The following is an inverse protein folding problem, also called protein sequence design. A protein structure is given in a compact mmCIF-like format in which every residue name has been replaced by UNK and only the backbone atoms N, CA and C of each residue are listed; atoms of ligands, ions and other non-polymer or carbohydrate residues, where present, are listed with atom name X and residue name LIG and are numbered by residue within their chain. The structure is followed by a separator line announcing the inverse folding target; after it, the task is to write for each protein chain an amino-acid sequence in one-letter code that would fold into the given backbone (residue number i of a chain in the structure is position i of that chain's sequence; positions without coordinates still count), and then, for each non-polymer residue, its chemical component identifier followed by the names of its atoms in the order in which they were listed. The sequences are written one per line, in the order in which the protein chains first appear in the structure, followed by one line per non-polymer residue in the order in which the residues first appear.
data_IF_266026134186
#
_entry.id   IF_266026134186
#
_cell.length_a   1.000
_cell.length_b   1.000
_cell.length_c   1.000
_cell.angle_alpha   90.00
_cell.angle_beta   90.00
_cell.angle_gamma   90.00
#
_symmetry.space_group_name_H-M   'P 1'
#
loop_
_entity.id
_entity.type
_entity.pdbx_description
1 polymer ?
#
# COMPACT_ATOMS: atom_id res chain seq x y z
N UNK A 1 -32.75 -60.68 -63.14
CA UNK A 1 -31.88 -61.58 -63.51
C UNK A 1 -31.27 -61.56 -61.50
N UNK A 2 -30.34 -62.61 -61.34
CA UNK A 2 -31.22 -63.24 -60.09
C UNK A 2 -30.22 -63.26 -58.99
N UNK A 3 -30.98 -62.94 -57.54
CA UNK A 3 -30.60 -63.71 -56.38
C UNK A 3 -29.17 -64.30 -55.99
N UNK A 4 -28.62 -64.73 -54.84
CA UNK A 4 -29.30 -64.85 -53.71
C UNK A 4 -28.42 -63.92 -52.21
N UNK A 5 -28.39 -64.48 -50.94
CA UNK A 5 -28.97 -65.50 -49.93
C UNK A 5 -29.75 -65.28 -49.00
N UNK A 6 -30.71 -65.89 -48.21
CA UNK A 6 -30.99 -65.87 -47.23
C UNK A 6 -30.38 -66.88 -46.49
N UNK A 7 -30.64 -67.23 -45.14
CA UNK A 7 -30.07 -67.75 -43.81
C UNK A 7 -30.92 -67.66 -43.06
N UNK A 8 -31.70 -67.34 -42.22
CA UNK A 8 -32.63 -68.34 -41.43
C UNK A 8 -31.02 -69.07 -40.51
N UNK A 9 -32.16 -68.48 -39.13
CA UNK A 9 -32.20 -69.72 -38.00
C UNK A 9 -32.15 -68.59 -36.73
N UNK A 10 -33.59 -69.32 -36.20
CA UNK A 10 -34.20 -68.70 -34.60
C UNK A 10 -33.15 -70.30 -34.15
N UNK A 11 -33.14 -69.78 -32.23
CA UNK A 11 -34.49 -69.37 -31.64
C UNK A 11 -33.70 -68.84 -30.28
N UNK A 12 -34.40 -68.45 -29.16
CA UNK A 12 -35.21 -68.90 -28.12
C UNK A 12 -35.55 -67.82 -27.46
N UNK A 13 -37.12 -68.08 -26.81
CA UNK A 13 -37.73 -67.94 -24.97
C UNK A 13 -37.24 -66.40 -24.37
N UNK A 14 -37.78 -65.63 -23.91
CA UNK A 14 -39.10 -65.97 -23.70
C UNK A 14 -39.76 -64.46 -22.87
N UNK A 15 -40.77 -64.32 -22.76
CA UNK A 15 -41.72 -63.31 -21.93
C UNK A 15 -41.00 -62.59 -21.04
N UNK A 16 -41.46 -61.32 -20.61
CA UNK A 16 -42.28 -60.60 -19.61
C UNK A 16 -42.13 -59.25 -19.61
N UNK A 17 -43.83 -58.88 -20.28
CA UNK A 17 -44.49 -57.29 -20.15
C UNK A 17 -45.06 -57.02 -18.39
N UNK A 18 -43.68 -56.13 -17.70
CA UNK A 18 -44.33 -55.78 -16.37
C UNK A 18 -44.37 -54.49 -16.16
N UNK A 19 -45.08 -53.45 -16.07
CA UNK A 19 -44.85 -51.71 -15.81
C UNK A 19 -44.16 -51.76 -14.47
N UNK A 20 -42.78 -50.84 -14.42
CA UNK A 20 -42.43 -50.41 -13.35
C UNK A 20 -41.84 -48.96 -13.27
N UNK A 21 -42.70 -47.95 -12.80
CA UNK A 21 -42.61 -46.62 -12.59
C UNK A 21 -41.12 -46.68 -11.75
N UNK A 22 -39.46 -45.96 -12.54
CA UNK A 22 -38.93 -45.71 -12.32
C UNK A 22 -39.07 -44.16 -11.54
N UNK A 23 -38.64 -43.61 -10.20
CA UNK A 23 -39.06 -42.40 -9.79
C UNK A 23 -37.62 -41.95 -10.33
N UNK A 24 -37.94 -40.43 -10.79
CA UNK A 24 -37.06 -39.73 -10.70
C UNK A 24 -36.75 -39.19 -9.96
N UNK A 25 -35.80 -39.70 -8.89
CA UNK A 25 -35.19 -38.88 -8.20
C UNK A 25 -34.32 -37.68 -8.82
N UNK A 26 -35.24 -36.61 -8.54
CA UNK A 26 -34.79 -34.99 -8.98
C UNK A 26 -34.35 -34.65 -7.44
N UNK A 27 -32.47 -35.39 -7.14
CA UNK A 27 -32.00 -34.50 -6.13
C UNK A 27 -31.69 -33.34 -6.49
N UNK A 28 -33.05 -32.35 -6.49
CA UNK A 28 -32.67 -30.78 -6.15
C UNK A 28 -32.17 -30.95 -4.61
N UNK A 29 -30.56 -31.00 -4.97
CA UNK A 29 -29.75 -30.46 -3.93
C UNK A 29 -30.24 -28.93 -3.85
N UNK A 30 -31.13 -28.72 -3.12
CA UNK A 30 -31.46 -26.76 -2.48
C UNK A 30 -30.03 -26.77 -1.91
N UNK A 31 -29.03 -25.85 -3.09
CA UNK A 31 -27.29 -25.36 -2.28
C UNK A 31 -27.93 -24.14 -1.22
N UNK A 32 -27.60 -25.28 0.04
CA UNK A 32 -28.51 -24.58 1.03
C UNK A 32 -27.56 -23.47 1.71
N UNK A 33 -28.03 -21.89 1.59
CA UNK A 33 -27.33 -20.84 1.89
C UNK A 33 -27.01 -20.59 3.08
N UNK A 34 -25.94 -20.39 3.56
CA UNK A 34 -25.42 -20.49 5.03
C UNK A 34 -25.97 -18.57 5.23
N UNK A 35 -25.61 -18.36 6.70
CA UNK A 35 -26.06 -16.65 7.00
C UNK A 35 -24.92 -16.06 7.46
N UNK A 36 -24.25 -15.45 7.25
CA UNK A 36 -22.92 -14.80 7.43
C UNK A 36 -23.18 -13.08 7.41
N UNK A 37 -22.90 -12.71 8.78
CA UNK A 37 -22.95 -11.16 8.75
C UNK A 37 -21.93 -10.58 8.53
N UNK A 38 -22.09 -9.20 8.26
CA UNK A 38 -21.20 -8.44 7.16
C UNK A 38 -21.34 -7.21 7.48
N UNK A 39 -21.11 -6.81 9.41
CA UNK A 39 -21.50 -5.18 9.33
C UNK A 39 -20.97 -4.64 9.10
N UNK A 40 -21.84 -3.46 8.14
CA UNK A 40 -21.02 -2.01 7.76
C UNK A 40 -20.57 -2.43 6.55
N UNK A 41 -20.36 -3.25 5.71
CA UNK A 41 -19.71 -4.04 4.25
C UNK A 41 -19.86 -2.66 3.29
N UNK A 42 -20.73 -1.60 3.29
CA UNK A 42 -20.83 -0.42 2.84
C UNK A 42 -19.43 0.83 2.54
N UNK A 43 -18.44 0.00 3.54
CA UNK A 43 -17.53 0.95 4.24
C UNK A 43 -16.82 0.57 4.89
N UNK A 44 -16.39 -0.74 4.98
CA UNK A 44 -15.59 -1.91 5.70
C UNK A 44 -14.90 -3.09 4.47
N UNK A 45 -13.51 -3.61 5.24
CA UNK A 45 -13.82 -4.51 4.62
C UNK A 45 -13.82 -5.98 5.30
N UNK A 46 -14.79 -7.04 4.70
CA UNK A 46 -15.72 -8.20 5.20
C UNK A 46 -15.20 -9.35 5.18
N UNK A 47 -13.88 -9.66 4.94
CA UNK A 47 -13.03 -10.58 5.50
C UNK A 47 -12.46 -10.58 6.85
N UNK A 48 -12.71 -9.38 7.81
CA UNK A 48 -12.35 -9.68 8.95
C UNK A 48 -13.22 -8.77 9.29
N UNK A 49 -14.23 -9.37 10.47
CA UNK A 49 -15.75 -9.10 11.00
C UNK A 49 -15.67 -7.44 12.47
N UNK A 50 -14.15 -7.77 12.74
CA UNK A 50 -13.70 -7.29 13.93
C UNK A 50 -13.32 -5.97 13.43
N UNK A 51 -12.54 -5.60 12.73
CA UNK A 51 -11.54 -4.63 12.12
C UNK A 51 -11.98 -4.12 10.46
N UNK A 52 -12.63 -3.19 10.87
CA UNK A 52 -12.53 -2.50 9.55
C UNK A 52 -12.10 -1.67 8.56
N UNK A 53 -11.08 -2.01 8.43
CA UNK A 53 -9.63 -1.79 7.80
C UNK A 53 -8.76 -3.07 7.42
N UNK A 54 -9.04 -4.20 7.74
CA UNK A 54 -8.01 -5.45 8.01
C UNK A 54 -9.34 -6.46 6.87
N UNK A 55 -7.75 -6.94 6.48
CA UNK A 55 -6.91 -7.24 6.43
C UNK A 55 -6.31 -5.72 5.24
N UNK A 56 -5.47 -5.02 5.82
CA UNK A 56 -4.94 -4.19 5.06
C UNK A 56 -3.27 -4.07 4.26
N UNK A 57 -3.01 -3.47 3.10
CA UNK A 57 -3.92 -2.85 2.06
C UNK A 57 -5.05 -3.99 1.65
N UNK A 58 -6.23 -3.80 1.38
CA UNK A 58 -7.22 -4.16 0.49
C UNK A 58 -7.93 -3.60 -0.50
N UNK A 59 -8.02 -3.94 -1.66
CA UNK A 59 -9.09 -3.52 -2.93
C UNK A 59 -10.27 -3.37 -2.40
N UNK A 60 -11.04 -3.65 -1.56
CA UNK A 60 -12.37 -3.68 -0.78
C UNK A 60 -12.09 -2.05 -0.50
N UNK A 61 -10.96 -1.90 -0.53
CA UNK A 61 -10.47 -0.28 0.42
C UNK A 61 -10.87 0.83 -1.22
N UNK A 62 -10.97 0.08 -2.41
CA UNK A 62 -11.09 1.01 -3.50
C UNK A 62 -12.19 1.20 -4.42
N UNK A 63 -12.61 2.11 -5.25
CA UNK A 63 -13.51 2.07 -6.34
C UNK A 63 -12.67 2.38 -7.79
N UNK A 64 -13.49 1.78 -8.62
CA UNK A 64 -13.05 1.59 -10.18
C UNK A 64 -12.64 3.07 -10.38
N UNK A 65 -11.77 3.43 -11.38
CA UNK A 65 -11.50 4.63 -12.04
C UNK A 65 -11.12 4.57 -13.33
N UNK A 66 -11.13 4.97 -14.20
CA UNK A 66 -11.20 4.85 -15.38
C UNK A 66 -9.99 5.40 -15.88
N UNK A 67 -10.06 6.71 -15.23
CA UNK A 67 -8.92 7.97 -15.51
C UNK A 67 -7.62 7.94 -14.76
N UNK A 68 -7.53 6.52 -13.92
CA UNK A 68 -6.24 6.43 -13.61
C UNK A 68 -5.55 5.56 -13.77
N UNK A 69 -4.26 5.35 -13.80
CA UNK A 69 -2.97 4.60 -14.93
C UNK A 69 -3.59 3.15 -14.10
N UNK A 70 -4.02 2.88 -12.86
CA UNK A 70 -4.36 1.70 -12.06
C UNK A 70 -5.66 0.89 -12.28
N UNK A 71 -6.82 2.03 -12.79
CA UNK A 71 -8.12 1.79 -13.23
C UNK A 71 -8.61 1.76 -12.26
N UNK A 72 -7.87 2.17 -10.81
CA UNK A 72 -8.77 2.05 -9.63
C UNK A 72 -8.26 3.00 -8.70
N UNK A 73 -9.34 3.55 -7.47
CA UNK A 73 -8.69 4.48 -6.96
C UNK A 73 -9.03 4.10 -5.17
N UNK A 74 -8.20 4.73 -4.42
CA UNK A 74 -7.99 4.21 -2.98
C UNK A 74 -9.41 5.18 -2.58
N UNK A 75 -10.71 4.19 -1.87
CA UNK A 75 -11.42 4.54 -1.54
C UNK A 75 -12.04 4.67 0.06
N UNK A 76 -11.40 5.25 0.85
CA UNK A 76 -11.38 5.02 2.55
C UNK A 76 -12.45 6.03 3.02
N UNK A 77 -13.34 5.41 3.58
CA UNK A 77 -14.50 6.44 4.27
C UNK A 77 -14.26 6.46 5.51
N UNK A 78 -14.21 7.99 6.11
CA UNK A 78 -13.77 8.62 7.55
C UNK A 78 -14.61 7.61 8.36
N UNK A 79 -15.56 7.39 8.33
CA UNK A 79 -16.59 6.74 9.26
C UNK A 79 -15.39 5.26 10.04
N UNK A 80 -14.59 4.55 8.75
CA UNK A 80 -14.36 3.82 8.83
C UNK A 80 -12.92 3.49 9.70
N UNK A 81 -11.91 5.01 9.46
CA UNK A 81 -10.90 5.14 9.75
C UNK A 81 -10.83 5.11 11.41
N UNK A 82 -9.66 5.36 12.29
CA UNK A 82 -9.45 5.83 13.62
C UNK A 82 -9.86 7.21 13.99
N UNK A 83 -10.57 7.28 15.10
CA UNK A 83 -11.35 8.19 15.79
C UNK A 83 -10.26 8.58 16.72
N UNK A 84 -9.82 10.31 16.76
CA UNK A 84 -9.34 10.60 18.27
C UNK A 84 -10.15 10.30 19.50
N UNK A 85 -9.72 10.60 20.41
CA UNK A 85 -10.43 10.66 22.22
C UNK A 85 -11.65 11.52 22.01
N UNK A 86 -11.72 12.87 21.00
CA UNK A 86 -12.76 13.54 20.70
C UNK A 86 -13.97 12.79 19.76
N UNK A 87 -13.87 12.21 19.48
CA UNK A 87 -14.43 11.03 18.49
C UNK A 87 -14.55 11.73 16.55
N UNK A 88 -13.37 12.52 16.21
CA UNK A 88 -12.69 13.09 15.41
C UNK A 88 -12.54 11.93 14.36
N UNK A 89 -12.65 11.51 13.39
CA UNK A 89 -12.03 10.07 12.63
C UNK A 89 -11.42 11.32 11.80
N UNK A 90 -10.05 10.87 11.17
CA UNK A 90 -8.75 10.90 10.12
C UNK A 90 -9.88 11.06 9.30
N UNK A 91 -9.44 12.64 8.26
CA UNK A 91 -9.98 12.49 7.03
C UNK A 91 -8.96 12.19 6.12
N UNK A 92 -9.63 11.04 5.34
CA UNK A 92 -9.18 10.68 4.29
C UNK A 92 -9.07 11.32 3.25
N UNK A 93 -9.05 12.56 2.80
CA UNK A 93 -9.25 13.34 1.68
C UNK A 93 -8.05 12.96 0.61
N UNK A 94 -6.32 13.19 1.33
CA UNK A 94 -5.24 13.58 0.43
C UNK A 94 -4.79 11.61 0.39
N UNK A 95 -5.38 10.36 1.14
CA UNK A 95 -5.13 9.19 0.87
C UNK A 95 -6.19 8.63 -0.33
N UNK A 96 -7.19 9.04 -0.72
CA UNK A 96 -8.38 9.19 -1.47
C UNK A 96 -8.06 9.56 -3.11
N UNK A 97 -7.19 10.09 -3.34
CA UNK A 97 -6.67 11.30 -3.98
C UNK A 97 -5.77 9.89 -4.99
N UNK A 98 -5.57 9.04 -4.24
CA UNK A 98 -4.01 8.16 -5.04
C UNK A 98 -4.65 6.93 -5.64
N UNK A 99 -4.16 6.21 -7.16
CA UNK A 99 -4.61 5.21 -7.74
C UNK A 99 -3.86 3.73 -7.59
N UNK A 100 -3.41 3.47 -6.03
CA UNK A 100 -3.53 2.62 -5.47
C UNK A 100 -2.87 3.12 -3.86
N UNK A 101 -2.25 1.89 -3.38
CA UNK A 101 -1.48 2.05 -2.20
C UNK A 101 -0.01 2.09 -2.32
N UNK A 102 0.76 2.29 -1.10
CA UNK A 102 2.07 2.88 -0.81
C UNK A 102 3.21 1.37 -1.85
N UNK A 103 4.08 1.92 -2.48
CA UNK A 103 5.03 0.79 -3.13
C UNK A 103 5.93 0.74 -1.38
N UNK A 104 5.81 0.89 -0.68
CA UNK A 104 6.22 0.80 0.80
C UNK A 104 5.52 0.30 1.55
N UNK A 105 4.32 -0.29 1.16
CA UNK A 105 3.04 -0.45 2.08
C UNK A 105 3.34 -1.97 3.22
N UNK A 106 3.02 -1.62 4.56
CA UNK A 106 3.35 -2.82 5.38
C UNK A 106 1.69 -3.32 5.16
N UNK A 107 1.79 -5.07 5.28
CA UNK A 107 0.62 -5.85 5.03
C UNK A 107 -0.15 -5.84 6.57
N UNK A 108 -1.00 -6.22 6.45
CA UNK A 108 -1.77 -6.11 8.49
C UNK A 108 -2.77 -7.11 8.25
N UNK A 109 -2.73 -7.80 9.35
CA UNK A 109 -3.88 -8.84 8.98
C UNK A 109 -4.42 -8.91 10.59
N UNK A 110 -5.68 -9.46 11.14
CA UNK A 110 -6.03 -10.30 12.19
C UNK A 110 -5.64 -11.53 12.49
N UNK A 111 -5.01 -12.29 12.75
CA UNK A 111 -4.99 -13.93 13.14
C UNK A 111 -4.95 -14.04 14.49
N UNK A 112 -5.73 -13.98 15.00
CA UNK A 112 -6.46 -14.43 16.71
C UNK A 112 -5.52 -15.66 16.81
N UNK A 113 -4.53 -16.10 17.97
CA UNK A 113 -3.93 -17.43 18.26
C UNK A 113 -2.87 -17.57 17.67
N UNK A 114 -2.24 -17.16 16.53
CA UNK A 114 -1.25 -17.48 15.77
C UNK A 114 0.16 -17.73 16.82
N UNK A 115 0.68 -18.93 16.39
CA UNK A 115 1.99 -18.82 16.68
C UNK A 115 2.89 -19.09 15.60
N UNK A 116 4.16 -18.12 15.31
CA UNK A 116 4.96 -17.87 13.97
C UNK A 116 5.76 -18.64 14.35
N UNK A 117 6.58 -19.35 14.63
CA UNK A 117 7.27 -20.22 15.49
C UNK A 117 6.91 -21.67 14.95
N UNK A 118 5.62 -22.41 15.23
CA UNK A 118 5.21 -23.29 15.36
C UNK A 118 4.44 -23.16 13.40
N UNK A 119 4.30 -22.19 13.22
CA UNK A 119 3.75 -21.86 11.81
C UNK A 119 4.63 -22.14 11.11
N UNK A 120 5.59 -21.77 11.27
CA UNK A 120 7.15 -21.52 10.43
C UNK A 120 7.05 -20.45 9.57
N UNK A 121 6.37 -19.03 10.03
CA UNK A 121 6.10 -17.90 9.57
C UNK A 121 8.08 -17.72 9.07
N UNK A 122 8.26 -17.09 8.26
CA UNK A 122 9.39 -16.42 7.84
C UNK A 122 10.04 -15.18 8.53
N UNK A 123 11.09 -15.68 9.45
CA UNK A 123 11.61 -14.26 10.52
C UNK A 123 12.76 -13.43 9.45
N UNK A 124 12.76 -12.22 10.22
CA UNK A 124 13.89 -11.50 10.12
C UNK A 124 14.95 -11.89 9.97
N UNK A 125 15.64 -13.03 10.28
CA UNK A 125 16.93 -13.88 10.73
C UNK A 125 16.84 -14.52 9.20
N UNK A 126 16.19 -14.69 8.24
CA UNK A 126 15.87 -16.10 7.75
C UNK A 126 14.77 -15.41 6.63
N UNK A 127 14.93 -14.42 5.76
CA UNK A 127 13.96 -13.50 4.69
C UNK A 127 14.29 -14.90 3.40
N UNK A 128 15.01 -15.48 2.71
CA UNK A 128 13.98 -16.66 2.14
C UNK A 128 14.08 -17.56 2.32
N UNK A 129 13.45 -17.99 3.69
CA UNK A 129 12.21 -18.80 3.66
C UNK A 129 10.78 -18.12 3.47
N UNK A 130 10.89 -16.86 2.92
CA UNK A 130 9.66 -16.21 2.10
C UNK A 130 9.51 -17.10 0.85
N UNK A 131 10.52 -17.37 0.34
CA UNK A 131 10.42 -17.55 -0.85
C UNK A 131 10.56 -19.24 -1.16
N UNK A 132 9.95 -19.49 -0.22
CA UNK A 132 10.07 -21.44 -0.27
C UNK A 132 8.63 -21.91 -0.39
N UNK A 133 8.82 -22.90 -1.45
CA UNK A 133 7.39 -23.27 -2.08
C UNK A 133 6.18 -23.42 -1.08
N UNK A 134 6.83 -23.68 0.34
CA UNK A 134 5.66 -24.53 1.47
C UNK A 134 5.66 -23.13 2.45
N UNK A 135 6.23 -22.01 2.05
CA UNK A 135 6.47 -21.03 3.13
C UNK A 135 4.80 -20.48 3.38
N UNK A 136 4.40 -20.51 5.05
CA UNK A 136 2.96 -20.23 5.43
C UNK A 136 2.52 -18.61 4.91
N UNK A 137 3.39 -17.65 5.05
CA UNK A 137 3.16 -16.37 4.61
C UNK A 137 3.53 -16.16 3.05
N UNK A 138 3.09 -15.90 2.25
CA UNK A 138 3.18 -15.59 0.82
C UNK A 138 2.40 -14.63 0.82
N UNK A 139 3.20 -13.58 -0.06
CA UNK A 139 3.12 -12.55 -1.19
C UNK A 139 3.31 -12.81 -2.82
N UNK A 140 2.49 -12.51 -3.56
CA UNK A 140 2.80 -12.69 -5.13
C UNK A 140 2.34 -11.60 -5.46
N UNK A 141 2.98 -11.12 -6.89
CA UNK A 141 2.87 -10.18 -8.13
C UNK A 141 1.72 -11.15 -8.70
N UNK A 142 0.25 -10.56 -9.00
CA UNK A 142 -0.92 -11.56 -9.72
C UNK A 142 -0.16 -11.39 -10.94
N UNK A 143 0.17 -10.22 -11.80
CA UNK A 143 0.87 -10.99 -13.10
C UNK A 143 1.94 -12.01 -13.48
N UNK A 144 2.70 -12.21 -12.85
CA UNK A 144 3.63 -12.77 -12.90
C UNK A 144 3.61 -14.29 -11.87
N UNK A 145 3.39 -14.19 -10.76
CA UNK A 145 3.16 -15.19 -9.28
C UNK A 145 4.22 -15.72 -8.72
N UNK A 146 4.94 -14.17 -9.28
CA UNK A 146 6.63 -14.40 -8.22
C UNK A 146 5.81 -13.96 -6.82
N UNK A 147 7.11 -14.38 -6.33
CA UNK A 147 6.86 -14.36 -4.90
C UNK A 147 7.90 -13.14 -4.29
N UNK A 148 7.42 -12.63 -3.23
CA UNK A 148 7.82 -11.26 -2.83
C UNK A 148 8.40 -11.70 -1.64
N UNK A 149 10.31 -10.90 -1.40
CA UNK A 149 10.77 -11.33 -0.14
C UNK A 149 9.97 -10.48 0.95
N UNK A 150 9.54 -11.39 1.81
CA UNK A 150 9.02 -10.60 3.55
C UNK A 150 8.99 -11.78 4.82
N UNK A 151 9.21 -10.86 5.63
CA UNK A 151 9.10 -11.77 6.88
C UNK A 151 7.88 -11.40 7.48
N UNK A 152 7.31 -12.11 8.54
CA UNK A 152 6.40 -11.64 9.70
C UNK A 152 6.79 -11.70 11.21
N UNK A 153 5.77 -10.87 11.74
CA UNK A 153 6.51 -10.12 12.47
C UNK A 153 4.56 -10.24 13.63
N UNK A 154 4.60 -10.40 15.05
CA UNK A 154 3.38 -9.51 15.65
C UNK A 154 3.59 -8.41 16.56
N UNK A 155 2.56 -7.87 16.30
CA UNK A 155 3.10 -6.34 16.90
C UNK A 155 3.16 -6.63 18.59
N UNK A 156 4.18 -5.76 18.93
CA UNK A 156 5.12 -5.77 19.97
C UNK A 156 4.65 -4.96 20.87
N UNK A 157 3.67 -4.62 20.70
CA UNK A 157 3.26 -2.95 21.54
C UNK A 157 1.94 -3.66 22.46
N UNK A 158 1.28 -4.48 22.19
CA UNK A 158 0.57 -5.52 23.01
C UNK A 158 0.97 -7.07 23.16
N UNK A 159 0.65 -7.47 24.36
CA UNK A 159 0.34 -9.33 24.90
C UNK A 159 -0.65 -9.32 25.03
N UNK A 160 -1.87 -8.56 24.50
CA UNK A 160 -3.10 -9.52 24.27
C UNK A 160 -3.35 -9.83 22.71
N UNK A 161 -3.33 -11.05 22.64
CA UNK A 161 -3.28 -11.69 21.64
C UNK A 161 -4.69 -11.60 20.64
N UNK A 162 -6.17 -10.85 21.39
CA UNK A 162 -7.09 -10.66 20.51
C UNK A 162 -6.56 -9.00 19.99
N UNK A 163 -5.69 -8.35 20.70
CA UNK A 163 -5.53 -7.04 19.81
C UNK A 163 -3.99 -7.02 18.84
N UNK A 164 -2.99 -8.08 19.10
CA UNK A 164 -1.53 -8.47 18.63
C UNK A 164 -2.11 -8.35 17.05
N UNK A 165 -1.50 -7.79 15.63
CA UNK A 165 -1.93 -7.61 14.54
C UNK A 165 -1.00 -8.61 14.17
N UNK A 166 -1.01 -9.14 13.27
CA UNK A 166 0.09 -10.15 12.15
C UNK A 166 0.25 -9.02 11.11
N UNK A 167 1.91 -8.51 11.13
CA UNK A 167 2.42 -7.84 10.85
C UNK A 167 2.88 -8.58 9.40
N UNK A 168 3.03 -7.93 8.23
CA UNK A 168 4.09 -9.01 7.20
C UNK A 168 4.72 -7.77 6.59
N UNK A 169 6.35 -7.39 6.64
CA UNK A 169 6.65 -6.69 6.07
C UNK A 169 7.85 -6.92 4.79
N UNK A 170 7.52 -6.34 3.63
CA UNK A 170 8.23 -6.31 2.65
C UNK A 170 9.49 -5.97 2.23
N UNK A 171 10.18 -6.81 2.18
CA UNK A 171 11.77 -6.15 2.02
C UNK A 171 12.56 -6.03 0.55
N UNK A 172 11.54 -5.42 0.15
CA UNK A 172 11.72 -4.60 -1.47
C UNK A 172 10.67 -3.67 -1.82
N UNK A 173 10.72 -2.70 -2.19
CA UNK A 173 9.92 -2.20 -3.06
C UNK A 173 8.72 -2.93 -3.58
N UNK A 174 7.25 -2.97 -3.61
CA UNK A 174 6.64 -3.01 -4.83
C UNK A 174 6.42 -2.65 -6.11
N UNK A 175 5.95 -3.46 -7.06
CA UNK A 175 6.76 -2.61 -8.43
C UNK A 175 5.30 -1.20 -8.54
N UNK A 176 5.57 -0.63 -8.85
CA UNK A 176 4.56 0.46 -9.03
C UNK A 176 3.16 0.07 -10.05
N UNK A 177 2.19 0.08 -9.73
CA UNK A 177 0.84 0.32 -10.79
C UNK A 177 0.65 -1.22 -11.17
N UNK A 178 0.98 -2.19 -9.88
CA UNK A 178 1.18 -3.81 -9.77
C UNK A 178 -0.05 -4.49 -8.88
N UNK A 179 -0.70 -5.17 -9.21
CA UNK A 179 -1.82 -6.11 -8.09
C UNK A 179 -0.44 -6.67 -7.32
N UNK A 180 -0.80 -7.30 -6.10
CA UNK A 180 -0.30 -8.01 -5.34
C UNK A 180 -1.45 -8.48 -4.39
N UNK A 181 -1.08 -9.95 -4.23
CA UNK A 181 -2.04 -11.02 -3.92
C UNK A 181 -1.17 -11.62 -2.54
N UNK A 182 -1.40 -11.21 -1.24
CA UNK A 182 -1.29 -11.96 0.27
C UNK A 182 -1.97 -13.24 0.33
N UNK A 183 -1.40 -14.33 0.51
CA UNK A 183 -1.86 -15.38 0.76
C UNK A 183 -1.29 -16.34 2.07
N UNK A 184 -2.15 -16.79 3.04
CA UNK A 184 -1.73 -16.77 4.32
C UNK A 184 -2.37 -18.77 4.77
N UNK A 185 -1.32 -19.63 4.74
CA UNK A 185 -1.86 -20.75 4.77
C UNK A 185 -1.28 -21.56 5.89
N UNK A 186 -1.59 -22.85 5.98
CA UNK A 186 -1.01 -23.71 7.11
C UNK A 186 -1.02 -22.73 8.26
N UNK A 187 -1.90 -21.63 8.72
CA UNK A 187 -1.13 -20.85 10.24
C UNK A 187 -1.72 -21.85 11.10
N UNK A 188 -0.92 -22.03 12.16
CA UNK A 188 -0.96 -22.95 13.96
C UNK A 188 -0.92 -21.83 14.76
N UNK A 189 -1.78 -22.76 15.60
CA UNK A 189 -1.67 -22.12 17.13
C UNK A 189 -0.49 -22.61 17.84
N UNK A 190 -0.42 -21.89 19.50
CA UNK A 190 0.89 -22.56 20.40
C UNK A 190 0.69 -24.15 20.56
N UNK A 191 -0.01 -24.69 20.10
CA UNK A 191 -0.28 -26.37 20.63
C UNK A 191 0.07 -27.03 19.11
N UNK A 192 0.08 -25.74 18.16
CA UNK A 192 0.75 -26.95 16.39
C UNK A 192 -0.43 -27.29 16.07
N UNK A 193 -1.99 -26.82 16.01
CA UNK A 193 -3.08 -27.23 15.53
C UNK A 193 -3.50 -26.42 14.75
N UNK A 194 -4.04 -27.06 13.28
CA UNK A 194 -4.28 -25.64 11.85
C UNK A 194 -5.20 -24.68 12.21
N UNK A 195 -4.91 -23.54 12.48
CA UNK A 195 -6.42 -22.53 12.80
C UNK A 195 -6.99 -22.28 11.74
N UNK A 196 -8.45 -22.26 11.75
CA UNK A 196 -9.84 -22.65 11.06
C UNK A 196 -9.65 -21.04 10.02
N UNK A 197 -9.65 -21.23 9.25
CA UNK A 197 -9.98 -19.77 8.14
C UNK A 197 -11.47 -19.08 8.74
N UNK A 198 -11.71 -17.57 9.25
CA UNK A 198 -12.54 -16.75 9.16
C UNK A 198 -13.46 -16.97 8.42
N UNK A 199 -14.96 -17.01 8.85
CA UNK A 199 -16.25 -17.54 8.19
C UNK A 199 -16.24 -16.86 7.25
N UNK A 200 -16.53 -15.43 6.46
CA UNK A 200 -16.48 -15.11 5.47
C UNK A 200 -15.45 -15.45 4.45
N UNK A 201 -14.36 -15.78 4.49
CA UNK A 201 -12.94 -15.80 3.55
C UNK A 201 -13.57 -17.57 3.67
N UNK A 202 -13.87 -18.35 4.48
CA UNK A 202 -14.27 -19.89 4.27
C UNK A 202 -15.34 -20.19 3.44
N UNK A 203 -16.01 -19.20 3.34
CA UNK A 203 -17.56 -19.44 2.46
C UNK A 203 -16.67 -19.15 0.73
N UNK A 204 -16.05 -17.84 0.91
CA UNK A 204 -15.25 -18.06 -0.35
C UNK A 204 -14.65 -19.36 -0.66
N UNK A 205 -13.41 -19.81 -0.08
CA UNK A 205 -12.80 -21.09 0.00
C UNK A 205 -13.20 -22.25 -0.28
N UNK A 206 -14.37 -22.67 0.67
CA UNK A 206 -15.06 -23.70 0.39
C UNK A 206 -15.98 -23.76 -0.62
N UNK A 207 -16.62 -22.39 -1.86
CA UNK A 207 -17.48 -22.47 -2.54
C UNK A 207 -19.21 -22.65 -1.53
N UNK A 208 -18.78 -22.44 -0.87
CA UNK A 208 -20.62 -21.83 -0.15
C UNK A 208 -21.49 -20.61 0.07
N UNK A 209 -22.33 -21.07 -0.94
CA UNK A 209 -23.22 -19.61 -1.29
C UNK A 209 -23.80 -19.11 0.16
N UNK A 210 -24.04 -17.99 0.11
CA UNK A 210 -24.52 -17.16 1.28
C UNK A 210 -25.67 -16.72 0.74
N UNK A 211 -26.85 -16.39 1.98
CA UNK A 211 -27.85 -15.12 1.46
C UNK A 211 -27.08 -13.87 1.46
N UNK A 212 -25.83 -13.41 1.58
CA UNK A 212 -25.67 -11.92 2.00
C UNK A 212 -24.81 -11.28 0.99
N UNK A 213 -25.79 -10.56 0.42
CA UNK A 213 -25.23 -9.50 -1.16
C UNK A 213 -24.03 -8.75 -1.26
N UNK A 214 -23.42 -8.71 0.11
CA UNK A 214 -22.02 -8.01 0.13
C UNK A 214 -21.12 -9.24 -0.67
N UNK A 215 -21.10 -10.60 0.17
CA UNK A 215 -20.10 -11.65 -0.20
C UNK A 215 -20.67 -12.10 -1.58
N UNK A 216 -21.34 -12.34 -1.73
CA UNK A 216 -22.07 -13.04 -3.26
C UNK A 216 -21.64 -11.91 -4.35
N UNK A 217 -21.42 -10.59 -4.10
CA UNK A 217 -21.41 -9.76 -5.04
C UNK A 217 -19.25 -9.71 -5.01
N UNK A 218 -18.31 -10.10 -4.31
CA UNK A 218 -16.92 -10.46 -4.27
C UNK A 218 -16.96 -11.74 -4.86
N UNK A 219 -17.67 -12.81 -5.12
CA UNK A 219 -17.16 -14.13 -5.06
C UNK A 219 -16.31 -14.31 -6.40
N UNK A 220 -16.93 -13.47 -7.42
CA UNK A 220 -16.29 -13.20 -8.86
C UNK A 220 -14.73 -12.75 -8.91
N UNK A 221 -14.56 -12.10 -8.18
CA UNK A 221 -13.36 -11.76 -7.68
C UNK A 221 -12.30 -12.33 -6.78
N UNK A 222 -13.02 -13.53 -5.92
CA UNK A 222 -12.50 -13.83 -4.91
C UNK A 222 -11.89 -15.21 -5.87
N UNK A 223 -12.86 -15.80 -7.16
CA UNK A 223 -12.43 -17.21 -7.92
C UNK A 223 -11.52 -16.63 -8.88
N UNK A 224 -11.77 -15.66 -9.66
CA UNK A 224 -10.18 -14.66 -10.50
C UNK A 224 -8.83 -14.97 -9.17
N UNK A 225 -9.29 -14.07 -8.12
CA UNK A 225 -7.38 -14.35 -7.09
C UNK A 225 -7.09 -15.86 -6.77
N UNK A 226 -8.09 -16.88 -6.57
CA UNK A 226 -8.14 -18.00 -6.45
C UNK A 226 -7.09 -19.17 -7.72
N UNK A 227 -7.94 -18.83 -8.78
CA UNK A 227 -7.32 -18.92 -9.94
C UNK A 227 -5.54 -18.58 -9.82
N UNK A 228 -5.57 -17.46 -9.88
CA UNK A 228 -3.94 -16.89 -10.21
C UNK A 228 -2.79 -17.28 -8.72
N UNK A 229 -3.72 -17.79 -7.45
CA UNK A 229 -2.82 -18.53 -6.56
C UNK A 229 -2.47 -19.65 -6.91
N UNK A 230 -3.84 -20.54 -7.69
CA UNK A 230 -3.38 -21.74 -8.13
C UNK A 230 -2.46 -22.10 -8.63
N UNK A 231 -2.25 -21.25 -10.14
CA UNK A 231 -1.13 -21.23 -11.07
C UNK A 231 0.46 -20.81 -10.57
N UNK A 232 0.09 -20.13 -9.38
CA UNK A 232 1.79 -20.06 -8.81
C UNK A 232 1.66 -21.14 -7.58
N UNK A 233 1.24 -22.28 -7.72
CA UNK A 233 1.10 -23.78 -7.45
C UNK A 233 0.97 -23.22 -5.28
N UNK A 234 -0.25 -22.61 -5.37
CA UNK A 234 -0.67 -21.99 -4.11
C UNK A 234 -2.29 -23.28 -3.54
N UNK A 235 -2.53 -24.28 -2.95
CA UNK A 235 -3.60 -24.68 -3.23
C UNK A 235 -4.65 -23.70 -2.31
N UNK A 236 -6.09 -23.70 -2.73
CA UNK A 236 -6.95 -22.82 -2.03
C UNK A 236 -7.63 -23.27 -0.97
N UNK A 237 -7.72 -25.08 -0.46
CA UNK A 237 -7.68 -25.69 0.78
C UNK A 237 -7.20 -25.45 1.63
N UNK A 238 -5.67 -25.08 1.67
CA UNK A 238 -4.83 -24.71 2.43
C UNK A 238 -4.93 -23.29 3.26
N UNK A 239 -5.18 -22.71 2.62
CA UNK A 239 -5.71 -21.12 2.34
C UNK A 239 -6.31 -20.76 4.23
N UNK A 240 -6.08 -20.15 5.15
CA UNK A 240 -6.18 -19.50 5.97
C UNK A 240 -6.69 -17.80 6.04
N UNK A 241 -6.03 -17.09 5.06
CA UNK A 241 -6.73 -16.22 4.59
C UNK A 241 -6.17 -15.46 3.18
N UNK A 242 -6.92 -14.93 2.45
CA UNK A 242 -5.95 -14.53 1.08
C UNK A 242 -6.92 -13.24 0.27
N UNK A 243 -6.16 -12.02 0.12
CA UNK A 243 -6.92 -10.99 -0.41
C UNK A 243 -5.72 -10.13 -1.36
N UNK A 244 -5.93 -9.20 -1.45
CA UNK A 244 -4.88 -8.48 -2.64
C UNK A 244 -5.56 -7.16 -2.62
N UNK A 245 -4.71 -6.48 -3.59
CA UNK A 245 -4.28 -5.02 -3.73
C UNK A 245 -3.15 -4.41 -4.55
N UNK A 246 -3.77 -3.09 -5.07
CA UNK A 246 -2.92 -2.60 -6.24
C UNK A 246 -1.69 -1.17 -5.75
N UNK A 247 -1.20 -1.36 -6.19
CA UNK A 247 0.07 -0.02 -5.50
C UNK A 247 0.41 0.71 -6.72
N UNK A 248 -0.04 2.04 -6.42
CA UNK A 248 -0.25 3.61 -6.85
C UNK A 248 0.74 3.17 -7.97
N UNK A 249 0.43 4.29 -9.54
CA UNK A 249 1.64 4.30 -10.47
C UNK A 249 2.68 5.71 -9.78
N UNK A 250 3.11 4.98 -11.29
CA UNK A 250 4.48 6.36 -10.77
C UNK A 250 3.93 7.78 -11.28
N UNK A 251 3.25 8.11 -12.03
CA UNK A 251 2.70 8.92 -12.47
C UNK A 251 1.68 9.82 -10.86
N UNK A 252 0.95 9.03 -10.30
CA UNK A 252 0.17 9.46 -8.94
C UNK A 252 1.10 9.89 -7.72
N UNK A 253 2.41 8.84 -7.90
CA UNK A 253 3.59 8.83 -6.42
C UNK A 253 3.62 10.51 -6.96
N UNK A 254 4.54 10.85 -8.33
CA UNK A 254 5.16 12.01 -8.45
C UNK A 254 4.84 13.63 -9.44
N UNK A 255 3.57 13.20 -9.78
CA UNK A 255 3.30 14.46 -10.76
C UNK A 255 3.00 15.46 -9.80
N UNK A 256 2.41 15.60 -8.44
CA UNK A 256 2.21 16.81 -8.01
C UNK A 256 3.50 17.57 -7.74
N UNK A 257 4.95 16.31 -7.15
CA UNK A 257 5.95 17.63 -7.36
C UNK A 257 6.56 17.91 -8.41
N UNK A 258 6.51 17.28 -9.23
CA UNK A 258 6.75 17.58 -11.08
C UNK A 258 6.16 18.97 -11.57
N UNK A 259 4.85 18.69 -10.70
CA UNK A 259 3.70 19.93 -11.78
C UNK A 259 4.50 21.47 -10.71
N UNK A 260 4.37 21.15 -9.38
CA UNK A 260 5.20 22.36 -8.88
C UNK A 260 6.39 23.07 -9.18
N UNK A 261 7.45 21.80 -9.45
CA UNK A 261 8.71 21.80 -9.70
C UNK A 261 8.60 22.65 -11.56
N UNK A 262 7.97 22.04 -12.27
CA UNK A 262 7.93 22.47 -13.37
C UNK A 262 6.72 24.31 -13.74
N UNK A 263 6.64 24.32 -12.80
CA UNK A 263 5.61 25.51 -12.84
C UNK A 263 6.70 26.63 -11.68
N UNK A 264 7.23 26.83 -10.61
CA UNK A 264 7.60 27.40 -9.80
C UNK A 264 9.13 27.44 -11.11
N UNK A 265 9.85 26.41 -11.80
CA UNK A 265 10.99 26.81 -12.81
C UNK A 265 10.14 27.60 -13.88
N UNK A 266 9.02 27.25 -14.51
CA UNK A 266 8.74 28.09 -15.54
C UNK A 266 8.50 29.46 -15.14
N UNK A 267 8.07 30.34 -13.98
CA UNK A 267 7.84 31.47 -13.33
C UNK A 267 8.99 32.06 -13.16
N UNK A 268 10.20 31.23 -12.47
CA UNK A 268 11.99 31.67 -12.31
C UNK A 268 12.10 32.20 -13.80
N UNK A 269 12.35 31.20 -14.58
CA UNK A 269 13.44 31.17 -15.69
C UNK A 269 14.72 31.45 -15.12
N UNK A 270 15.35 32.23 -16.14
CA UNK A 270 16.97 32.21 -15.72
C UNK A 270 17.06 33.42 -14.60
N UNK A 271 16.26 33.86 -13.55
CA UNK A 271 16.66 34.62 -12.40
C UNK A 271 16.66 33.92 -11.58
N UNK A 272 17.08 34.86 -10.67
CA UNK A 272 17.35 34.26 -8.85
C UNK A 272 15.69 34.54 -8.60
N UNK A 273 14.93 34.12 -7.58
CA UNK A 273 14.34 34.42 -6.48
C UNK A 273 15.00 35.59 -5.78
N UNK A 274 13.96 36.89 -5.82
CA UNK A 274 13.66 37.52 -4.40
C UNK A 274 14.67 37.34 -3.23
N UNK A 275 15.84 37.80 -2.93
CA UNK A 275 16.00 37.39 -1.46
C UNK A 275 16.56 38.26 -0.57
N UNK A 276 16.74 38.70 0.60
CA UNK A 276 17.36 39.23 1.31
C UNK A 276 18.28 38.29 2.61
N UNK A 277 19.38 39.12 2.31
CA UNK A 277 20.94 38.70 3.04
C UNK A 277 20.38 39.45 4.28
N UNK A 278 20.35 38.81 5.67
CA UNK A 278 19.93 39.17 6.63
C UNK A 278 20.92 39.30 8.12
N UNK A 279 21.88 38.08 7.96
CA UNK A 279 23.18 38.24 8.62
C UNK A 279 24.30 37.72 7.45
N UNK A 280 25.62 38.57 7.57
CA UNK A 280 26.55 38.10 7.43
C UNK A 280 27.88 38.04 8.30
N UNK A 281 28.06 36.52 9.04
CA UNK A 281 29.23 36.23 10.20
C UNK A 281 30.99 36.25 9.57
N UNK A 282 31.72 36.78 9.49
CA UNK A 282 33.00 36.29 8.88
C UNK A 282 33.77 36.10 10.48
N UNK A 283 34.51 34.69 10.34
CA UNK A 283 35.03 33.74 11.38
C UNK A 283 36.57 34.06 11.27
N UNK A 284 37.41 34.50 12.14
CA UNK A 284 38.62 34.50 12.41
C UNK A 284 39.29 32.92 12.44
N UNK A 285 40.37 32.63 12.11
CA UNK A 285 40.57 31.01 11.89
C UNK A 285 40.55 31.13 13.68
N UNK A 286 40.61 29.88 14.29
CA UNK A 286 41.01 29.49 15.83
C UNK A 286 42.54 29.58 16.31
N UNK A 287 42.98 30.09 17.61
CA UNK A 287 44.11 29.24 17.83
C UNK A 287 44.83 28.09 18.08
N UNK A 288 45.91 27.90 18.68
CA UNK A 288 45.80 26.44 18.68
C UNK A 288 45.53 26.24 20.30
N UNK A 289 45.21 27.02 21.18
CA UNK A 289 44.29 26.56 22.17
C UNK A 289 43.13 26.52 22.11
N UNK A 290 42.34 26.71 20.82
CA UNK A 290 41.06 26.59 20.64
C UNK A 290 40.22 27.65 19.86
N UNK A 291 39.04 27.35 19.61
CA UNK A 291 38.10 28.46 18.80
C UNK A 291 37.60 29.22 19.97
N UNK A 292 37.41 30.58 19.93
CA UNK A 292 36.62 31.58 20.74
C UNK A 292 35.29 32.07 19.99
N UNK A 293 34.68 32.98 20.57
CA UNK A 293 33.15 33.21 20.45
C UNK A 293 34.21 34.06 18.78
N UNK A 294 33.20 33.79 18.03
CA UNK A 294 33.38 34.81 16.48
C UNK A 294 34.59 33.99 15.56
N UNK A 295 35.26 32.73 16.14
CA UNK A 295 36.06 31.92 15.38
C UNK A 295 35.72 30.35 15.31
N UNK A 296 36.10 30.26 13.51
CA UNK A 296 35.63 29.03 13.47
C UNK A 296 37.26 27.90 13.07
N UNK A 297 37.23 26.99 12.75
CA UNK A 297 38.19 26.11 12.42
C UNK A 297 37.90 25.80 11.10
N UNK A 298 36.77 25.60 10.70
CA UNK A 298 36.57 24.98 9.38
C UNK A 298 35.74 26.02 8.26
N UNK A 299 34.77 26.92 9.13
CA UNK A 299 34.42 28.24 8.18
C UNK A 299 35.04 29.48 8.48
N UNK A 300 34.72 30.01 6.84
CA UNK A 300 35.34 31.34 7.20
C UNK A 300 34.22 32.30 6.90
N UNK A 301 33.32 31.87 6.48
CA UNK A 301 31.92 32.75 6.25
C UNK A 301 31.28 31.64 6.65
N UNK A 302 29.84 32.37 7.42
CA UNK A 302 28.25 32.08 7.28
C UNK A 302 27.80 33.40 6.54
N UNK A 303 26.45 32.99 6.21
CA UNK A 303 25.33 33.54 5.65
C UNK A 303 23.88 33.43 5.63
N UNK A 304 23.00 34.15 7.02
CA UNK A 304 21.57 34.21 6.70
C UNK A 304 20.88 34.64 5.72
N UNK A 305 19.85 34.54 5.65
CA UNK A 305 19.40 35.00 4.73
C UNK A 305 17.81 34.05 4.61
N UNK A 306 17.11 35.35 3.98
CA UNK A 306 15.37 34.03 3.26
C UNK A 306 15.88 34.87 1.68
N UNK A 307 14.80 34.09 1.15
CA UNK A 307 14.05 33.82 -0.42
C UNK A 307 12.78 33.81 -0.44
N UNK A 308 12.46 34.11 -1.15
CA UNK A 308 10.38 34.13 -2.06
C UNK A 308 10.81 32.77 -2.79
N UNK A 309 9.66 31.60 -2.64
CA UNK A 309 9.36 30.79 -3.75
C UNK A 309 7.55 30.88 -3.23
N UNK A 310 7.28 30.34 -4.27
CA UNK A 310 5.42 29.95 -4.85
C UNK A 310 5.39 29.11 -3.59
N UNK A 311 4.10 29.04 -3.28
CA UNK A 311 3.34 29.05 -2.14
C UNK A 311 2.00 27.81 -2.67
N UNK A 312 2.49 26.50 -2.50
CA UNK A 312 1.41 25.53 -3.09
C UNK A 312 0.38 24.87 -2.07
N UNK A 313 0.97 25.51 -0.69
CA UNK A 313 0.56 24.70 0.55
C UNK A 313 -1.08 25.57 0.84
N UNK A 314 -2.54 25.12 1.61
CA UNK A 314 -3.35 25.70 1.61
C UNK A 314 -2.92 26.60 3.39
N UNK A 315 -1.55 27.22 2.91
CA UNK A 315 -1.54 28.39 4.38
C UNK A 315 -0.89 29.57 3.52
N UNK A 316 -1.34 31.03 3.66
CA UNK A 316 -0.41 32.01 3.43
C UNK A 316 0.56 31.99 4.21
N UNK A 317 1.27 31.32 4.97
CA UNK A 317 2.51 31.50 5.70
C UNK A 317 3.11 30.42 5.18
N UNK A 318 2.88 28.52 4.57
CA UNK A 318 3.27 28.30 4.12
C UNK A 318 4.04 26.92 5.37
N UNK A 319 3.17 26.81 6.38
CA UNK A 319 3.70 26.23 7.68
C UNK A 319 3.62 24.66 7.22
N UNK A 320 4.94 23.71 7.90
CA UNK A 320 4.66 22.81 7.88
C UNK A 320 3.44 22.24 8.57
N UNK A 321 2.50 20.72 7.77
CA UNK A 321 1.71 20.32 8.40
C UNK A 321 0.34 20.96 7.46
N UNK A 322 0.95 22.02 6.50
CA UNK A 322 -0.55 22.53 5.61
C UNK A 322 -0.36 21.16 4.53
N UNK A 323 -1.93 20.87 4.21
CA UNK A 323 -1.85 19.87 2.77
C UNK A 323 -1.98 21.14 1.24
N UNK A 324 -1.46 20.59 0.51
CA UNK A 324 -1.59 21.82 -0.80
C UNK A 324 -2.75 21.63 -1.06
N UNK A 325 -2.78 23.27 -1.58
CA UNK A 325 -3.91 23.86 -2.00
C UNK A 325 -4.46 23.29 -3.08
N UNK A 326 -5.78 23.30 -3.52
CA UNK A 326 -6.48 23.00 -5.41
C UNK A 326 -7.40 23.70 -5.22
N UNK A 327 -7.22 24.32 -6.39
CA UNK A 327 -8.52 25.10 -7.09
C UNK A 327 -9.25 24.74 -7.45
N UNK A 328 -10.73 25.23 -7.30
CA UNK A 328 -11.88 24.62 -8.29
C UNK A 328 -11.91 25.07 -9.60
N UNK A 329 -12.12 24.94 -10.70
CA UNK A 329 -12.26 23.26 -10.40
C UNK A 329 -10.77 22.29 -10.33
N UNK A 330 -11.27 21.04 -9.23
CA UNK A 330 -9.98 20.29 -8.57
C UNK A 330 -9.38 19.61 -9.58
N UNK A 331 -8.27 19.42 -10.63
CA UNK A 331 -7.91 18.79 -11.38
C UNK A 331 -6.47 17.55 -11.12
N UNK A 332 -6.50 17.74 -9.44
CA UNK A 332 -5.91 17.09 -9.45
C UNK A 332 -4.40 17.48 -8.61
N UNK A 333 -4.40 18.59 -9.17
CA UNK A 333 -2.56 19.61 -9.10
C UNK A 333 -2.52 20.33 -8.56
N UNK A 334 -1.74 20.55 -7.56
CA UNK A 334 -1.23 22.05 -6.54
C UNK A 334 -1.18 23.10 -7.53
N UNK A 335 -2.28 24.15 -6.79
CA UNK A 335 -2.59 25.03 -7.31
C UNK A 335 -1.62 26.90 -6.04
N UNK A 336 -1.67 27.61 -6.92
CA UNK A 336 -0.83 28.57 -5.71
C UNK A 336 -2.54 29.41 -5.14
N UNK A 337 -2.57 29.41 -4.06
CA UNK A 337 -3.74 30.58 -3.29
C UNK A 337 -3.41 31.68 -4.51
N UNK A 338 -4.44 32.11 -4.48
CA UNK A 338 -5.11 33.40 -5.44
C UNK A 338 -3.86 33.62 -6.91
N UNK A 339 -3.48 32.40 -7.18
CA UNK A 339 -2.72 32.28 -8.53
C UNK A 339 -1.02 33.04 -8.29
N UNK A 340 -0.63 33.40 -7.35
CA UNK A 340 0.80 34.65 -7.18
C UNK A 340 1.38 34.35 -5.77
N UNK A 341 0.49 33.55 -4.70
CA UNK A 341 1.11 33.45 -3.52
C UNK A 341 2.29 33.02 -3.20
N UNK A 342 3.03 33.67 -2.41
CA UNK A 342 4.61 33.37 -2.07
C UNK A 342 5.07 33.09 -0.53
N UNK A 343 6.07 32.05 -0.42
CA UNK A 343 5.87 31.77 1.00
C UNK A 343 7.97 32.44 1.07
N UNK A 344 8.16 32.80 2.40
CA UNK A 344 9.36 33.55 2.31
C UNK A 344 10.31 32.37 2.77
N UNK A 345 11.12 31.17 2.62
CA UNK A 345 11.95 30.48 2.87
C UNK A 345 12.87 30.99 3.77
N UNK A 346 13.74 30.42 4.51
CA UNK A 346 14.98 30.54 4.98
C UNK A 346 16.17 29.88 4.33
N UNK A 347 17.67 30.13 4.26
CA UNK A 347 18.66 29.61 3.31
C UNK A 347 19.69 30.06 4.79
N UNK A 348 20.51 29.27 4.94
CA UNK A 348 22.02 28.88 5.86
C UNK A 348 22.93 28.87 4.47
N UNK A 349 24.04 29.84 4.24
CA UNK A 349 25.08 29.77 3.54
C UNK A 349 26.49 29.40 4.60
N UNK A 350 27.55 28.53 4.43
CA UNK A 350 28.43 28.49 4.96
C UNK A 350 29.56 28.22 4.24
N UNK A 351 30.67 28.84 4.15
CA UNK A 351 31.61 28.91 3.25
C UNK A 351 32.96 28.65 3.73
N UNK A 352 33.20 27.39 3.70
CA UNK A 352 34.67 26.27 3.81
C UNK A 352 35.94 27.24 3.71
N UNK A 353 36.87 27.67 4.95
CA UNK A 353 38.28 28.14 4.79
C UNK A 353 38.60 27.46 3.56
N UNK A 354 38.79 26.46 3.53
CA UNK A 354 39.74 25.22 2.28
C UNK A 354 39.05 26.06 0.84
N UNK A 355 38.22 27.02 0.88
CA UNK A 355 37.86 27.54 -0.56
C UNK A 355 38.15 29.15 -0.43
N UNK A 356 37.10 29.64 0.72
CA UNK A 356 37.83 31.31 1.36
C UNK A 356 38.21 32.21 2.25
N UNK A 357 39.13 32.67 2.63
CA UNK A 357 39.69 33.22 3.64
C UNK A 357 39.33 34.98 3.76
N UNK A 358 40.09 35.41 2.63
CA UNK A 358 40.21 36.70 1.88
C UNK A 358 39.40 36.76 0.88
N UNK A 359 37.68 37.14 1.18
CA UNK A 359 36.65 37.32 0.47
C UNK A 359 36.60 38.71 -0.95
N UNK A 360 38.28 39.72 -0.67
CA UNK A 360 38.86 40.82 -1.30
C UNK A 360 39.50 39.99 -2.51
N UNK A 361 40.34 38.29 -2.33
CA UNK A 361 40.65 37.74 -3.17
C UNK A 361 39.97 36.67 -3.66
N UNK A 362 40.81 36.15 -4.95
CA UNK A 362 40.06 35.14 -5.98
C UNK A 362 40.11 33.86 -4.54
N UNK A 363 38.81 32.94 -4.77
CA UNK A 363 39.13 32.10 -3.63
C UNK A 363 40.09 31.67 -4.29
N UNK A 364 40.71 30.43 -3.03
CA UNK A 364 41.51 29.26 -3.02
C UNK A 364 41.10 27.86 -3.91
N UNK A 365 39.87 27.57 -3.82
CA UNK A 365 39.45 26.95 -4.44
C UNK A 365 37.83 26.72 -5.18
N UNK A 366 37.51 26.19 -6.12
CA UNK A 366 35.96 25.93 -6.73
C UNK A 366 35.84 25.08 -5.96
N UNK A 367 34.52 25.43 -5.63
CA UNK A 367 33.86 24.73 -4.60
C UNK A 367 32.24 24.31 -5.33
N UNK A 368 31.85 23.47 -5.07
CA UNK A 368 30.68 22.52 -5.70
C UNK A 368 29.77 23.09 -4.41
N UNK A 369 28.51 23.67 -4.26
CA UNK A 369 27.75 23.61 -3.00
C UNK A 369 27.21 22.67 -3.30
N UNK A 370 26.86 22.31 -2.04
CA UNK A 370 26.11 21.37 -1.60
C UNK A 370 25.10 21.44 -0.81
N UNK A 371 23.81 21.42 -0.84
CA UNK A 371 22.59 21.40 -0.25
C UNK A 371 22.41 20.70 1.14
N UNK A 372 22.54 20.46 2.46
CA UNK A 372 21.66 20.02 3.31
C UNK A 372 21.02 20.26 4.53
N UNK A 373 20.17 19.65 4.90
CA UNK A 373 18.96 20.25 5.75
C UNK A 373 17.50 19.45 5.27
N UNK A 374 16.91 18.56 5.97
CA UNK A 374 15.39 18.29 5.66
C UNK A 374 14.23 19.34 6.55
N UNK A 375 14.53 20.76 6.76
CA UNK A 375 14.16 21.72 7.34
C UNK A 375 13.05 21.49 8.28
N UNK A 376 12.95 20.30 8.68
CA UNK A 376 11.99 19.71 9.81
C UNK A 376 11.57 21.31 10.92
N UNK A 377 10.37 21.70 11.38
CA UNK A 377 9.99 22.51 11.93
C UNK A 377 10.43 24.16 11.75
N UNK A 378 10.49 24.50 10.03
CA UNK A 378 10.20 25.52 9.81
C UNK A 378 11.77 26.86 10.61
N UNK A 379 12.59 26.32 11.17
CA UNK A 379 13.45 27.34 11.40
C UNK A 379 14.55 27.29 10.53
N UNK A 380 14.74 26.96 9.84
CA UNK A 380 16.30 26.68 8.65
C UNK A 380 16.70 25.84 10.05
N UNK A 381 17.90 25.01 9.17
CA UNK A 381 19.06 24.48 9.79
C UNK A 381 20.61 24.73 9.39
#
# INVERSE_FOLDING_TARGET
MPIPTQRLLLPLTLALALAACSGNNDNNKSTQLISIDTPNADRCEILDSDNCLFPWPSSALTVADEGTVTGVRVNLNQQSLPANKQGVHVDPTEWNRNDGFSPSQMIMAQVPGVDLAQTGAPPITDLAQSLDPDSPVVVIRASTGEQHLVFAELDANTDDPAEQSLIIRPMIQFERGERYIVALRNLKDASGEVLEAPEVFRAFRDDTPTDNDAIESRREAMEDMFAVLADAGIAREDLYLAWDFNIASVENITERILHIRDDAFAALGNAAPEFAVTEVIDYAPCAESGCEAGQDEYKSRSITGTFQVPNYLDSDDGRPGSPYYYAEPDDGLPDRIGGDNLFTARFYCSIARSVAEDFEAPPKAVARPSLYGHGLLGSGS
#
